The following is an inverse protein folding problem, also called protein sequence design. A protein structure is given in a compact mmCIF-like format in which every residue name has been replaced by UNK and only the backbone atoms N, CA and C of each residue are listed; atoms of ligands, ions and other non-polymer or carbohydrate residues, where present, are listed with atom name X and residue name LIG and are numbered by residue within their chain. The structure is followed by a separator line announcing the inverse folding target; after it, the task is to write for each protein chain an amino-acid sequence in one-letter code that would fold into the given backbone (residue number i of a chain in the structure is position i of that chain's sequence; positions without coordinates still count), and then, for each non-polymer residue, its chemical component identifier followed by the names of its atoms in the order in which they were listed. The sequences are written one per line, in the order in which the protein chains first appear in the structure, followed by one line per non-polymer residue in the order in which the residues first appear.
data_IF_678749192639
#
_entry.id   IF_678749192639
#
_cell.length_a   1.000
_cell.length_b   1.000
_cell.length_c   1.000
_cell.angle_alpha   90.00
_cell.angle_beta   90.00
_cell.angle_gamma   90.00
#
_symmetry.space_group_name_H-M   'P 1'
#
loop_
_entity.id
_entity.type
_entity.pdbx_description
1 polymer ?
#
# COMPACT_ATOMS: atom_id res chain seq x y z
N UNK A 1 24.66 -23.07 16.75
CA UNK A 1 23.62 -22.82 17.46
C UNK A 1 22.49 -22.39 16.97
N UNK A 2 21.51 -22.82 17.26
CA UNK A 2 20.12 -23.32 16.77
C UNK A 2 19.41 -21.62 16.63
N UNK A 3 19.11 -20.81 15.26
CA UNK A 3 18.72 -19.86 15.22
C UNK A 3 17.24 -20.41 15.15
N UNK A 4 16.73 -19.42 16.64
CA UNK A 4 15.23 -19.64 16.73
C UNK A 4 14.38 -18.10 16.82
N UNK A 5 13.95 -18.16 15.95
CA UNK A 5 12.40 -16.45 16.09
C UNK A 5 11.47 -17.07 16.59
N UNK A 6 10.71 -16.44 17.26
CA UNK A 6 9.38 -16.60 17.78
C UNK A 6 8.92 -15.35 17.70
N UNK A 7 7.00 -15.12 17.24
CA UNK A 7 6.59 -14.47 17.42
C UNK A 7 5.17 -15.01 18.46
N UNK A 8 5.21 -14.18 18.95
CA UNK A 8 4.18 -14.42 20.37
C UNK A 8 2.95 -13.39 20.17
N UNK A 9 1.81 -13.77 19.86
CA UNK A 9 0.34 -13.05 19.58
C UNK A 9 -0.64 -13.04 21.00
N UNK A 10 -0.68 -12.03 21.73
CA UNK A 10 -1.60 -12.14 22.83
C UNK A 10 -2.71 -10.85 22.85
N UNK A 11 -3.87 -11.41 23.05
CA UNK A 11 -4.90 -9.96 23.77
C UNK A 11 -5.07 -9.83 24.98
N UNK A 12 -4.54 -8.40 24.94
CA UNK A 12 -4.92 -7.69 26.81
C UNK A 12 -5.89 -6.38 26.53
N UNK A 13 -7.09 -7.17 27.07
CA UNK A 13 -8.47 -5.55 26.95
C UNK A 13 -8.50 -6.13 25.60
N UNK A 14 -8.49 -4.92 24.72
CA UNK A 14 -9.22 -3.76 23.55
C UNK A 14 -7.97 -4.05 22.44
N UNK A 15 -6.69 -5.07 23.52
CA UNK A 15 -5.19 -4.44 22.74
C UNK A 15 -4.59 -5.62 21.95
N UNK A 16 -4.05 -6.04 20.84
CA UNK A 16 -3.63 -6.97 20.45
C UNK A 16 -2.10 -6.57 20.40
N UNK A 17 -1.42 -7.54 21.13
CA UNK A 17 0.50 -7.05 21.37
C UNK A 17 1.05 -7.99 20.48
N UNK A 18 2.16 -7.87 19.49
CA UNK A 18 2.53 -8.82 19.16
C UNK A 18 3.82 -8.30 19.68
N UNK A 19 4.47 -9.86 19.66
CA UNK A 19 6.19 -9.77 20.25
C UNK A 19 6.44 -10.47 19.66
N UNK A 20 7.76 -10.04 18.75
CA UNK A 20 9.11 -10.79 18.20
C UNK A 20 10.32 -11.09 19.09
N UNK A 21 10.37 -12.41 19.30
CA UNK A 21 11.91 -12.56 19.83
C UNK A 21 12.30 -13.08 18.83
N UNK A 22 13.88 -13.15 19.23
CA UNK A 22 15.04 -13.89 18.62
C UNK A 22 16.28 -14.44 19.48
N UNK A 23 16.36 -15.86 19.07
CA UNK A 23 17.55 -16.00 20.45
C UNK A 23 17.13 -15.60 21.79
N UNK A 24 15.89 -15.76 22.11
CA UNK A 24 15.64 -15.35 23.74
C UNK A 24 15.47 -14.20 24.63
N UNK A 25 15.76 -12.70 22.73
CA UNK A 25 15.94 -11.47 23.37
C UNK A 25 14.79 -11.10 22.44
N UNK A 26 14.17 -10.09 22.97
CA UNK A 26 12.81 -8.98 22.91
C UNK A 26 13.83 -8.76 21.21
N UNK A 27 13.06 -8.25 20.41
CA UNK A 27 13.39 -7.98 18.90
C UNK A 27 12.52 -6.19 18.68
N UNK A 28 11.08 -7.25 18.80
CA UNK A 28 10.30 -5.66 18.57
C UNK A 28 9.00 -5.59 19.25
N UNK A 29 7.89 -5.07 19.66
CA UNK A 29 6.75 -4.85 20.24
C UNK A 29 6.65 -3.66 19.44
N UNK A 30 4.60 -5.05 19.15
CA UNK A 30 3.89 -3.99 18.45
C UNK A 30 2.43 -3.72 18.77
N UNK A 31 1.93 -2.63 19.04
CA UNK A 31 0.53 -3.13 19.96
C UNK A 31 -0.38 -2.24 19.01
N UNK A 32 -1.66 -3.07 18.40
CA UNK A 32 -2.63 -2.43 17.89
C UNK A 32 -3.70 -2.42 18.89
N UNK A 33 -5.00 -1.30 18.88
CA UNK A 33 -5.51 -1.12 19.29
C UNK A 33 -7.15 -1.64 18.55
N UNK A 34 -8.21 -2.59 18.98
CA UNK A 34 -9.13 -2.58 18.06
C UNK A 34 -9.94 -1.89 17.91
N UNK A 35 -10.42 -0.59 18.29
CA UNK A 35 -11.25 0.65 18.22
C UNK A 35 -10.60 1.13 16.72
N UNK A 36 -9.32 1.10 16.20
CA UNK A 36 -9.29 1.85 15.55
C UNK A 36 -8.78 1.07 13.88
N UNK A 37 -9.64 -0.15 13.38
CA UNK A 37 -9.59 -0.69 12.55
C UNK A 37 -10.03 0.00 11.15
N UNK A 38 -10.56 1.64 11.05
CA UNK A 38 -10.25 1.56 9.71
C UNK A 38 -9.79 3.43 9.54
N UNK A 39 -8.84 3.54 9.03
CA UNK A 39 -7.87 4.89 8.54
C UNK A 39 -6.49 4.53 8.78
N UNK A 40 -6.32 3.61 8.77
CA UNK A 40 -4.87 3.27 8.48
C UNK A 40 -3.87 3.31 7.30
N UNK A 41 -2.68 3.89 7.41
CA UNK A 41 -2.00 3.88 6.11
C UNK A 41 -1.91 2.65 5.37
N UNK A 42 -2.22 2.37 4.17
CA UNK A 42 -2.79 1.60 2.94
C UNK A 42 -4.15 1.08 2.93
N UNK A 43 -4.88 1.63 3.79
CA UNK A 43 -6.25 0.96 3.92
C UNK A 43 -6.59 1.50 2.33
N UNK A 44 -7.38 1.14 1.86
CA UNK A 44 -8.20 1.14 0.41
C UNK A 44 -9.62 1.72 0.63
N UNK A 45 -10.80 2.57 0.32
CA UNK A 45 -11.74 3.00 0.17
C UNK A 45 -12.45 3.22 -1.19
N UNK A 46 -13.77 3.40 -1.29
CA UNK A 46 -14.17 3.83 -2.77
C UNK A 46 -14.85 5.24 -1.58
N UNK A 47 -14.19 6.54 -1.97
CA UNK A 47 -14.08 7.80 -1.50
C UNK A 47 -14.97 8.52 -2.52
N UNK A 48 -16.01 9.51 -1.82
CA UNK A 48 -16.97 10.39 -2.32
C UNK A 48 -16.19 12.25 -2.16
N UNK A 49 -16.41 12.53 -3.37
CA UNK A 49 -15.51 14.15 -2.99
C UNK A 49 -16.77 14.72 -2.58
N UNK A 50 -16.59 15.59 -1.43
CA UNK A 50 -17.58 16.64 -1.05
C UNK A 50 -17.20 17.68 -1.24
N UNK A 51 -15.69 18.17 -1.67
CA UNK A 51 -15.79 19.85 -2.07
C UNK A 51 -14.74 19.36 -2.73
N UNK A 52 -13.92 20.44 -3.39
CA UNK A 52 -12.57 21.00 -4.24
C UNK A 52 -12.47 22.36 -3.71
N UNK A 53 -11.25 22.65 -3.11
CA UNK A 53 -10.77 23.54 -2.81
C UNK A 53 -9.67 24.24 -3.41
N UNK A 54 -9.84 24.98 -4.58
CA UNK A 54 -8.54 25.37 -5.31
C UNK A 54 -7.58 26.41 -4.80
N UNK A 55 -7.33 27.08 -3.87
CA UNK A 55 -6.54 27.96 -3.63
C UNK A 55 -5.28 27.10 -2.27
N UNK A 56 -6.06 25.63 -1.79
CA UNK A 56 -4.97 25.47 -1.22
C UNK A 56 -4.70 23.96 -2.21
N UNK A 57 -5.41 23.97 -3.61
CA UNK A 57 -5.21 22.49 -4.33
C UNK A 57 -5.27 21.66 -3.86
N UNK A 58 -7.00 21.09 -3.40
CA UNK A 58 -7.03 19.80 -2.73
C UNK A 58 -8.70 19.64 -2.95
N UNK A 59 -8.98 18.31 -2.53
CA UNK A 59 -10.23 17.50 -2.60
C UNK A 59 -10.57 17.23 -1.41
N UNK A 60 -11.47 17.10 -0.38
CA UNK A 60 -11.90 16.91 0.52
C UNK A 60 -12.86 15.70 0.03
N UNK A 61 -12.61 14.47 0.61
CA UNK A 61 -13.07 13.38 0.07
C UNK A 61 -13.57 12.51 0.99
N UNK A 62 -14.69 12.27 1.03
CA UNK A 62 -15.52 11.07 2.23
C UNK A 62 -15.59 9.74 1.86
N UNK A 63 -14.74 8.84 2.64
CA UNK A 63 -14.18 7.38 2.48
C UNK A 63 -14.72 6.85 3.46
N UNK A 64 -15.33 7.13 4.41
CA UNK A 64 -16.27 5.92 5.65
C UNK A 64 -17.19 7.22 6.11
N UNK A 65 -18.36 6.42 6.76
CA UNK A 65 -19.48 8.09 7.05
C UNK A 65 -18.59 8.43 8.32
N UNK A 66 -18.98 10.12 8.35
CA UNK A 66 -17.83 10.97 9.19
C UNK A 66 -16.84 11.07 8.89
N UNK A 67 -15.54 10.38 7.98
CA UNK A 67 -14.63 10.35 7.95
C UNK A 67 -14.07 10.77 6.60
N UNK A 68 -13.28 11.82 7.06
CA UNK A 68 -12.98 12.65 5.41
C UNK A 68 -11.28 13.08 5.22
N UNK A 69 -11.06 12.79 4.34
CA UNK A 69 -9.50 12.39 3.80
C UNK A 69 -8.97 14.02 3.16
N UNK A 70 -8.12 14.34 3.08
CA UNK A 70 -7.16 15.23 2.08
C UNK A 70 -6.86 15.13 0.85
N UNK A 71 -6.67 15.01 -0.11
CA UNK A 71 -6.59 14.62 -1.55
C UNK A 71 -5.64 15.67 -1.95
N UNK A 72 -4.68 15.65 -2.23
CA UNK A 72 -3.68 16.73 -2.80
C UNK A 72 -4.22 16.78 -4.44
N UNK A 73 -4.77 17.76 -5.28
CA UNK A 73 -4.70 17.77 -7.00
C UNK A 73 -3.99 16.97 -7.31
N UNK A 74 -2.58 17.85 -6.97
CA UNK A 74 -1.06 17.12 -7.93
C UNK A 74 -1.16 15.60 -7.54
N UNK A 75 -1.69 15.12 -6.73
CA UNK A 75 -1.86 13.06 -7.20
C UNK A 75 -3.17 13.15 -7.69
N UNK A 76 -3.76 13.80 -8.69
CA UNK A 76 -4.84 13.62 -9.46
C UNK A 76 -4.31 13.04 -11.21
N UNK A 77 -2.82 13.79 -11.22
CA UNK A 77 -2.18 14.05 -12.63
C UNK A 77 -3.09 14.51 -13.69
N UNK A 78 -3.32 15.73 -13.46
CA UNK A 78 -4.24 16.56 -14.27
C UNK A 78 -6.01 15.86 -14.92
N UNK A 79 -6.07 14.67 -13.69
CA UNK A 79 -7.64 14.99 -14.22
C UNK A 79 -8.41 15.95 -13.30
N UNK A 80 -9.83 16.14 -14.09
CA UNK A 80 -10.19 17.05 -13.17
C UNK A 80 -11.19 16.05 -12.19
N UNK A 81 -11.24 16.83 -11.36
CA UNK A 81 -12.12 16.34 -10.02
C UNK A 81 -13.08 17.20 -9.44
N UNK A 82 -14.35 16.62 -9.14
CA UNK A 82 -15.64 17.50 -9.06
C UNK A 82 -16.48 17.47 -7.57
N UNK A 83 -17.14 18.23 -7.11
CA UNK A 83 -17.76 17.53 -5.83
C UNK A 83 -18.52 16.69 -6.33
N UNK A 84 -19.29 15.32 -5.54
CA UNK A 84 -19.97 14.03 -6.04
C UNK A 84 -19.15 13.32 -6.61
N UNK A 85 -18.12 13.87 -7.43
CA UNK A 85 -17.23 12.30 -7.82
C UNK A 85 -16.91 11.24 -7.01
N UNK A 86 -16.75 9.85 -7.28
CA UNK A 86 -16.34 8.88 -6.65
C UNK A 86 -15.55 8.12 -7.53
N UNK A 87 -14.49 7.52 -6.49
CA UNK A 87 -13.37 7.08 -6.74
C UNK A 87 -12.82 6.15 -5.69
N UNK A 88 -11.69 5.47 -6.42
CA UNK A 88 -10.43 4.61 -5.18
C UNK A 88 -9.79 5.41 -4.81
N UNK A 89 -9.33 5.59 -3.33
CA UNK A 89 -8.52 6.36 -2.97
C UNK A 89 -7.75 5.08 -1.81
N UNK A 90 -6.56 5.73 -1.64
CA UNK A 90 -6.23 5.25 -0.36
C UNK A 90 -5.00 6.10 0.43
N UNK A 91 -5.57 5.68 2.02
CA UNK A 91 -5.02 6.54 2.73
C UNK A 91 -3.09 6.32 2.93
N UNK A 92 -2.71 7.46 2.15
CA UNK A 92 -1.47 7.42 2.08
C UNK A 92 -0.32 8.24 3.51
N UNK A 93 -1.12 8.50 4.25
CA UNK A 93 -0.36 9.03 5.57
C UNK A 93 -1.83 8.89 6.42
N UNK A 94 -1.74 9.12 7.76
CA UNK A 94 -2.70 8.29 8.94
C UNK A 94 -2.95 9.92 9.35
N UNK A 95 -4.10 10.27 9.67
CA UNK A 95 -4.39 11.99 10.94
C UNK A 95 -3.42 11.82 11.72
N UNK A 96 -2.86 13.25 11.62
CA UNK A 96 -2.58 13.62 13.02
C UNK A 96 -3.02 14.85 13.57
N UNK A 97 -3.03 14.15 14.99
CA UNK A 97 -4.02 15.37 15.89
C UNK A 97 -4.95 15.60 15.26
N UNK A 98 -5.56 17.35 14.82
CA UNK A 98 -6.12 18.10 13.95
C UNK A 98 -6.68 17.65 12.08
N UNK A 99 -5.36 17.22 11.78
CA UNK A 99 -5.45 17.20 10.40
C UNK A 99 -5.44 15.82 10.12
N UNK A 100 -6.52 15.53 9.02
CA UNK A 100 -7.13 14.61 8.47
C UNK A 100 -6.02 13.97 7.61
N UNK A 101 -6.49 12.32 7.32
CA UNK A 101 -5.72 11.37 6.66
C UNK A 101 -5.11 11.89 5.04
N UNK A 102 -4.05 11.66 4.69
CA UNK A 102 -3.90 12.13 3.39
C UNK A 102 -4.29 10.84 2.50
N UNK A 103 -4.82 11.23 1.40
CA UNK A 103 -5.55 10.14 0.71
C UNK A 103 -4.51 10.66 -0.61
N UNK A 104 -4.39 9.25 -1.75
CA UNK A 104 -4.10 9.04 -2.97
C UNK A 104 -5.13 8.36 -3.86
N UNK A 105 -5.02 8.42 -5.21
CA UNK A 105 -6.31 7.85 -5.93
C UNK A 105 -5.67 6.86 -6.37
N UNK A 106 -4.12 6.94 -6.92
CA UNK A 106 -3.47 5.80 -7.08
C UNK A 106 -3.22 4.83 -5.78
N UNK A 107 -3.65 3.33 -5.93
CA UNK A 107 -3.76 2.70 -4.62
C UNK A 107 -2.36 1.40 -5.03
N UNK A 108 -1.39 1.32 -3.96
CA UNK A 108 -0.55 0.49 -3.95
C UNK A 108 -0.62 -0.80 -3.04
N UNK A 109 -0.52 -1.73 -3.41
CA UNK A 109 -0.30 -3.14 -2.07
C UNK A 109 1.32 -3.68 -2.32
N UNK A 110 1.54 -3.35 -0.92
CA UNK A 110 2.68 -4.03 -0.43
C UNK A 110 2.79 -5.77 -0.15
N UNK A 111 3.49 -6.15 -0.95
CA UNK A 111 4.15 -7.12 -0.29
C UNK A 111 5.49 -7.38 0.43
N UNK A 112 6.29 -8.65 0.90
CA UNK A 112 7.53 -8.57 1.17
C UNK A 112 8.29 -8.62 0.46
N UNK A 113 7.98 -9.20 -0.96
CA UNK A 113 9.40 -8.73 -2.16
C UNK A 113 8.94 -7.67 -2.93
N UNK A 114 8.03 -6.91 -3.42
CA UNK A 114 7.14 -6.37 -4.34
C UNK A 114 6.44 -5.05 -3.90
N UNK A 115 6.14 -4.27 -4.56
CA UNK A 115 4.92 -3.15 -4.57
C UNK A 115 4.23 -2.86 -5.72
N UNK A 116 2.80 -3.42 -6.05
CA UNK A 116 2.11 -3.04 -7.38
C UNK A 116 1.92 -1.65 -7.02
N UNK A 117 1.58 -0.98 -7.83
CA UNK A 117 0.88 0.30 -7.86
C UNK A 117 0.54 0.77 -9.09
N UNK A 118 -1.01 1.84 -8.98
CA UNK A 118 -1.76 1.72 -10.34
C UNK A 118 -1.57 3.49 -10.38
N UNK A 119 0.15 4.33 -10.01
CA UNK A 119 0.41 4.90 -10.53
C UNK A 119 1.44 5.02 -11.63
N UNK A 120 2.18 4.18 -12.21
CA UNK A 120 2.58 3.86 -13.50
C UNK A 120 2.57 2.65 -14.04
N UNK A 121 2.76 2.17 -15.26
CA UNK A 121 3.46 1.26 -15.44
C UNK A 121 4.81 0.38 -15.16
N UNK A 122 5.44 1.17 -14.57
CA UNK A 122 7.27 1.00 -14.33
C UNK A 122 7.88 -0.27 -13.75
N UNK A 123 8.42 -1.11 -14.50
CA UNK A 123 8.78 -2.18 -13.74
C UNK A 123 10.23 -1.62 -13.52
N UNK A 124 10.24 -1.88 -11.89
CA UNK A 124 11.81 -1.31 -11.77
C UNK A 124 12.23 -2.44 -10.40
N UNK A 125 13.71 -1.98 -9.65
CA UNK A 125 13.82 -2.45 -8.39
C UNK A 125 14.63 -1.43 -7.78
N UNK A 126 14.50 -1.83 -6.06
CA UNK A 126 14.71 -0.29 -5.13
C UNK A 126 16.29 -0.29 -5.62
N UNK A 127 16.52 1.48 -5.66
CA UNK A 127 17.75 1.82 -5.52
C UNK A 127 18.81 1.58 -4.65
N UNK A 128 18.09 0.88 -3.04
CA UNK A 128 19.08 0.22 -2.42
C UNK A 128 19.73 -0.54 -2.68
N UNK A 129 19.48 -1.54 -3.82
CA UNK A 129 19.89 -2.69 -4.29
C UNK A 129 21.04 -1.91 -5.36
N UNK A 130 22.30 -2.30 -5.02
CA UNK A 130 23.21 -1.41 -5.16
C UNK A 130 24.42 -2.45 -6.50
N UNK A 131 24.10 -3.82 -5.92
CA UNK A 131 24.77 -5.03 -6.92
C UNK A 131 23.95 -5.18 -8.41
N UNK A 132 24.80 -4.75 -9.50
CA UNK A 132 24.64 -4.69 -10.52
C UNK A 132 24.24 -6.06 -11.19
N UNK A 133 25.00 -7.26 -10.78
CA UNK A 133 24.62 -8.58 -11.53
C UNK A 133 23.05 -8.94 -10.93
N UNK A 134 22.90 -8.49 -9.17
CA UNK A 134 21.63 -8.51 -8.87
C UNK A 134 20.68 -7.68 -9.65
N UNK A 135 20.89 -6.80 -9.53
CA UNK A 135 19.54 -6.04 -10.26
C UNK A 135 19.46 -6.59 -11.84
N UNK A 136 20.35 -7.02 -12.82
CA UNK A 136 19.71 -7.79 -14.02
C UNK A 136 19.38 -8.91 -13.56
N UNK A 137 19.89 -9.96 -12.76
CA UNK A 137 18.59 -11.11 -12.65
C UNK A 137 17.10 -10.40 -12.25
N UNK A 138 17.24 -9.57 -10.95
CA UNK A 138 15.75 -8.96 -11.02
C UNK A 138 15.07 -8.56 -12.14
N UNK A 139 15.72 -7.66 -13.05
CA UNK A 139 14.84 -7.23 -14.09
C UNK A 139 14.56 -7.93 -15.05
N UNK A 140 15.34 -9.14 -15.13
CA UNK A 140 14.78 -10.35 -15.88
C UNK A 140 13.46 -10.83 -15.56
N UNK A 141 13.07 -11.33 -13.63
CA UNK A 141 12.43 -11.38 -13.55
C UNK A 141 11.15 -10.79 -13.42
N UNK A 142 11.39 -9.61 -14.19
CA UNK A 142 9.93 -8.61 -14.10
C UNK A 142 9.74 -8.37 -15.50
N UNK A 143 10.72 -8.89 -16.63
CA UNK A 143 10.11 -9.00 -17.67
C UNK A 143 8.83 -9.90 -18.09
N UNK A 144 8.60 -10.68 -17.58
CA UNK A 144 7.18 -11.63 -17.09
C UNK A 144 5.79 -10.68 -17.02
N UNK A 145 6.62 -9.29 -16.30
CA UNK A 145 5.25 -8.72 -16.03
C UNK A 145 5.10 -7.36 -16.89
N UNK A 146 5.42 -7.67 -17.24
CA UNK A 146 6.05 -6.06 -18.56
C UNK A 146 4.66 -5.63 -19.79
N UNK A 147 3.90 -6.81 -19.83
CA UNK A 147 2.28 -6.43 -20.46
C UNK A 147 1.39 -5.86 -19.42
N UNK A 148 1.47 -6.20 -18.36
CA UNK A 148 0.78 -6.01 -17.23
C UNK A 148 0.70 -4.34 -16.59
N UNK A 149 -0.64 -3.57 -17.00
CA UNK A 149 -0.87 -2.19 -16.90
C UNK A 149 -0.07 -1.70 -15.43
N UNK A 150 -0.32 -2.77 -14.61
CA UNK A 150 0.52 -1.35 -13.05
C UNK A 150 1.64 -2.42 -13.40
N UNK A 151 2.43 -1.04 -12.14
CA UNK A 151 3.50 -1.01 -11.66
C UNK A 151 4.53 -1.99 -10.79
N UNK A 152 5.14 -2.42 -10.64
CA UNK A 152 5.68 -3.84 -10.23
C UNK A 152 7.00 -2.75 -9.89
N UNK A 153 7.38 -2.76 -8.33
CA UNK A 153 8.88 -2.45 -8.04
C UNK A 153 9.37 -3.43 -7.03
N UNK A 154 10.46 -3.75 -7.19
CA UNK A 154 10.91 -5.39 -6.36
C UNK A 154 11.65 -4.26 -5.25
N UNK A 155 11.49 -5.06 -4.03
CA UNK A 155 11.96 -4.22 -2.77
C UNK A 155 13.15 -5.06 -2.39
N UNK A 156 14.14 -4.29 -1.67
CA UNK A 156 15.46 -4.82 -1.24
C UNK A 156 15.18 -5.83 -0.30
N UNK A 157 14.24 -6.24 0.36
CA UNK A 157 14.21 -7.65 0.89
C UNK A 157 13.72 -8.61 -0.44
N UNK A 158 13.62 -8.54 -1.67
CA UNK A 158 14.21 -9.82 -2.84
C UNK A 158 15.29 -10.24 -3.24
N UNK A 159 16.18 -8.98 -2.81
CA UNK A 159 18.05 -9.43 -3.13
C UNK A 159 18.08 -11.30 -2.04
N UNK A 160 17.59 -11.53 -1.41
CA UNK A 160 17.51 -12.43 -0.65
C UNK A 160 16.64 -13.44 -0.61
N UNK A 161 15.11 -13.33 -1.93
CA UNK A 161 14.59 -14.27 -2.16
C UNK A 161 15.04 -14.86 -2.95
N UNK A 162 14.42 -16.57 -3.18
CA UNK A 162 14.42 -17.04 -4.76
C UNK A 162 13.45 -16.51 -5.75
N UNK A 163 14.38 -16.90 -7.08
CA UNK A 163 13.21 -16.08 -8.18
C UNK A 163 11.43 -16.60 -8.13
N UNK A 164 11.54 -17.70 -7.68
CA UNK A 164 10.52 -18.75 -7.22
C UNK A 164 9.17 -17.83 -6.40
N UNK A 165 9.81 -17.64 -5.23
CA UNK A 165 8.89 -16.64 -4.32
C UNK A 165 8.66 -15.41 -4.75
N UNK A 166 10.14 -14.33 -5.78
CA UNK A 166 9.15 -13.51 -6.02
C UNK A 166 7.78 -13.64 -7.28
N UNK A 167 8.45 -14.47 -8.02
CA UNK A 167 7.36 -14.41 -9.48
C UNK A 167 6.47 -14.97 -8.60
N UNK A 168 5.93 -15.46 -7.56
CA UNK A 168 4.55 -16.11 -7.00
C UNK A 168 4.11 -15.11 -6.26
N UNK A 169 4.74 -14.11 -5.84
CA UNK A 169 4.62 -12.80 -4.74
C UNK A 169 3.97 -11.72 -5.87
N UNK A 170 4.77 -11.64 -6.59
CA UNK A 170 4.46 -10.67 -8.52
C UNK A 170 2.89 -10.70 -8.52
N UNK A 171 2.55 -11.82 -9.04
CA UNK A 171 1.46 -13.00 -9.68
C UNK A 171 0.09 -12.43 -8.55
N UNK A 172 0.26 -12.94 -7.50
CA UNK A 172 -0.42 -12.97 -6.37
C UNK A 172 -1.05 -11.65 -5.87
N UNK A 173 0.12 -10.11 -6.08
CA UNK A 173 -0.32 -8.94 -6.11
C UNK A 173 -0.92 -8.11 -6.91
N UNK A 174 -0.55 -8.53 -8.49
CA UNK A 174 -1.13 -7.94 -9.91
C UNK A 174 -2.54 -8.67 -9.84
N UNK A 175 -2.59 -9.59 -9.23
CA UNK A 175 -4.31 -10.78 -8.99
C UNK A 175 -5.22 -9.73 -8.38
N UNK A 176 -4.57 -9.41 -6.95
CA UNK A 176 -5.22 -8.50 -5.81
C UNK A 176 -5.45 -7.10 -6.54
N UNK A 177 -4.72 -6.34 -7.27
CA UNK A 177 -4.43 -5.29 -7.81
C UNK A 177 -5.67 -5.00 -9.00
N UNK A 178 -5.89 -6.30 -9.84
CA UNK A 178 -6.71 -6.28 -11.11
C UNK A 178 -8.53 -6.62 -10.14
N UNK A 179 -8.33 -6.98 -8.85
CA UNK A 179 -9.65 -7.74 -8.46
C UNK A 179 -10.05 -6.50 -7.81
N UNK A 180 -9.26 -5.97 -6.91
CA UNK A 180 -9.63 -4.38 -6.61
C UNK A 180 -9.82 -4.04 -7.54
N UNK A 181 -9.71 -3.37 -8.53
CA UNK A 181 -9.88 -2.34 -9.55
C UNK A 181 -11.31 -2.75 -10.52
N UNK A 182 -11.31 -4.07 -10.41
CA UNK A 182 -12.19 -4.56 -11.16
C UNK A 182 -13.66 -4.23 -10.34
N UNK A 183 -13.56 -4.75 -9.00
CA UNK A 183 -14.54 -4.25 -8.09
C UNK A 183 -14.86 -2.74 -8.23
N UNK A 184 -14.16 -2.04 -7.82
CA UNK A 184 -13.87 -0.42 -7.97
C UNK A 184 -14.99 0.11 -8.74
N UNK A 185 -14.35 -0.48 -10.52
CA UNK A 185 -15.65 0.36 -11.59
C UNK A 185 -17.35 -0.06 -11.33
N UNK A 186 -17.44 -1.42 -10.53
CA UNK A 186 -19.05 -1.45 -10.57
C UNK A 186 -19.25 -1.12 -9.90
N UNK A 187 -18.58 -0.24 -8.32
CA UNK A 187 -19.14 0.55 -7.20
C UNK A 187 -19.44 2.32 -7.53
N UNK A 188 -18.63 2.48 -8.45
CA UNK A 188 -19.00 3.88 -9.06
C UNK A 188 -19.69 4.25 -10.21
N UNK A 189 -20.67 3.39 -10.64
CA UNK A 189 -21.40 3.21 -11.59
C UNK A 189 -22.89 3.34 -11.07
#
# INVERSE_FOLDING_TARGET
MTNRSQIVITKVQDKTILVSVHNDKLYDVLVENEENTSGNVGDIFVGKVQNVVDNIHAAFVEFEKNKVGFLPLSECQGKTVKAGDEFVVQIKQAAVKTKQPVLTIFPEIAGRFAVVSTKSKTKGVSKKITEEEKKKELYKILEDFCEDPYGVILRTSAKAASEEEIRKECTGLLKQMHELMDYSEYKTR
#
